data_IF_441154459736
#
_entry.id   IF_441154459736
#
_cell.length_a   1.000
_cell.length_b   1.000
_cell.length_c   1.000
_cell.angle_alpha   90.00
_cell.angle_beta   90.00
_cell.angle_gamma   90.00
#
_symmetry.space_group_name_H-M   'P 1'
#
loop_
_entity.id
_entity.type
_entity.pdbx_description
1 polymer ?
#
# COMPACT_ATOMS: atom_id res chain seq x y z
N UNK A 1 3.24 -6.51 13.48
CA UNK A 1 2.17 -6.79 15.04
C UNK A 1 0.66 -7.42 14.71
N UNK A 2 0.10 -7.10 13.46
CA UNK A 2 -1.11 -7.44 12.81
C UNK A 2 -1.33 -9.11 12.63
N UNK A 3 0.18 -9.58 12.10
CA UNK A 3 -0.02 -10.82 11.49
C UNK A 3 0.22 -11.44 13.33
N UNK A 4 1.05 -11.39 14.25
CA UNK A 4 0.90 -12.12 15.08
C UNK A 4 -0.69 -12.21 15.91
N UNK A 5 -1.24 -11.24 15.80
CA UNK A 5 -2.87 -11.23 16.13
C UNK A 5 -3.49 -12.08 15.25
N UNK A 6 -3.23 -12.68 13.77
CA UNK A 6 -3.87 -13.73 13.30
C UNK A 6 -3.33 -15.09 13.54
N UNK A 7 -2.21 -15.55 14.26
CA UNK A 7 -1.60 -16.85 15.05
C UNK A 7 -2.03 -16.77 15.87
N UNK A 8 -2.42 -15.71 16.60
CA UNK A 8 -2.87 -15.44 18.03
C UNK A 8 -1.51 -15.14 18.85
N UNK A 9 -1.93 -14.07 20.10
CA UNK A 9 -1.05 -13.73 21.11
C UNK A 9 -1.93 -14.11 22.20
N UNK A 10 -0.96 -14.78 23.26
CA UNK A 10 -1.21 -15.16 24.53
C UNK A 10 -1.21 -13.84 25.43
N UNK A 11 -2.13 -13.82 26.01
CA UNK A 11 -3.18 -13.05 26.50
C UNK A 11 -3.58 -13.51 28.52
N UNK A 12 -3.89 -12.67 28.63
CA UNK A 12 -4.51 -12.97 30.52
C UNK A 12 -5.25 -12.35 30.84
N UNK A 13 -6.50 -12.64 30.50
CA UNK A 13 -7.65 -11.74 31.17
C UNK A 13 -7.68 -11.41 32.58
N UNK A 14 -7.80 -10.12 32.70
CA UNK A 14 -7.62 -9.43 33.70
C UNK A 14 -8.85 -9.44 34.85
N UNK A 15 -10.11 -10.25 34.44
CA UNK A 15 -10.73 -10.69 35.49
C UNK A 15 -10.58 -12.00 36.26
N UNK A 16 -10.27 -12.93 35.50
CA UNK A 16 -10.36 -14.35 36.14
C UNK A 16 -9.03 -14.96 36.34
N UNK A 17 -7.62 -13.70 35.87
CA UNK A 17 -6.15 -14.36 35.96
C UNK A 17 -5.85 -15.25 35.24
N UNK A 18 -7.26 -15.89 33.92
CA UNK A 18 -6.66 -16.81 33.09
C UNK A 18 -5.67 -16.49 32.11
N UNK A 19 -4.82 -17.75 31.42
CA UNK A 19 -4.60 -17.08 30.17
C UNK A 19 -5.45 -17.69 29.05
N UNK A 20 -5.26 -17.17 27.84
CA UNK A 20 -5.86 -17.15 26.36
C UNK A 20 -5.05 -16.63 25.27
N UNK A 21 -5.47 -17.59 24.21
CA UNK A 21 -5.23 -16.99 22.75
C UNK A 21 -6.17 -15.99 22.25
N UNK A 22 -5.54 -14.69 22.03
CA UNK A 22 -6.50 -13.94 21.53
C UNK A 22 -5.92 -14.14 20.07
N UNK A 23 -6.91 -14.06 19.54
CA UNK A 23 -7.21 -14.21 17.79
C UNK A 23 -8.20 -13.09 17.37
N UNK A 24 -7.81 -11.89 16.38
CA UNK A 24 -8.27 -11.10 15.44
C UNK A 24 -8.27 -10.86 14.01
N UNK A 25 -9.00 -10.51 13.83
CA UNK A 25 -9.20 -10.61 12.20
C UNK A 25 -10.02 -9.33 11.57
N UNK A 26 -9.19 -8.62 10.71
CA UNK A 26 -9.00 -7.18 10.48
C UNK A 26 -9.99 -7.44 9.16
N UNK A 27 -11.35 -6.88 9.22
CA UNK A 27 -12.37 -6.98 8.36
C UNK A 27 -12.59 -6.07 7.46
N UNK A 28 -12.34 -5.22 8.11
CA UNK A 28 -12.38 -3.72 7.31
C UNK A 28 -10.94 -2.54 8.07
N UNK A 29 -10.97 -1.81 6.37
CA UNK A 29 -9.68 -0.16 6.63
C UNK A 29 -10.53 0.85 6.43
N UNK A 30 -10.42 1.84 7.38
CA UNK A 30 -11.63 3.21 6.18
C UNK A 30 -10.22 3.92 7.29
N UNK A 31 -10.23 5.31 6.61
CA UNK A 31 -9.49 6.37 6.74
C UNK A 31 -9.57 7.46 5.71
N UNK A 32 -9.00 8.22 5.93
CA UNK A 32 -8.50 9.65 4.65
C UNK A 32 -8.13 9.22 3.60
N UNK A 33 -8.11 9.64 2.27
CA UNK A 33 -7.38 9.48 1.42
C UNK A 33 -5.83 9.18 1.73
N UNK A 34 -4.97 10.53 2.63
CA UNK A 34 -3.36 9.84 2.71
C UNK A 34 -3.36 8.94 3.30
N UNK A 35 -4.09 8.26 4.59
CA UNK A 35 -3.82 7.44 5.32
C UNK A 35 -4.24 6.24 4.45
N UNK A 36 -4.93 5.57 3.73
CA UNK A 36 -5.34 4.34 2.89
C UNK A 36 -4.35 4.98 1.55
N UNK A 37 -3.68 6.07 0.89
CA UNK A 37 -2.35 5.96 0.16
C UNK A 37 -1.14 4.88 0.55
N UNK A 38 -1.31 5.69 2.38
CA UNK A 38 -0.02 5.44 2.78
C UNK A 38 -0.21 3.76 2.89
N UNK A 39 -1.48 3.47 3.39
CA UNK A 39 -1.77 1.56 4.12
C UNK A 39 -1.43 1.13 2.83
N UNK A 40 -1.91 1.53 1.53
CA UNK A 40 -1.20 0.60 0.28
C UNK A 40 -0.20 0.93 -0.35
N UNK A 41 0.83 1.68 0.08
CA UNK A 41 2.15 1.87 -0.19
C UNK A 41 1.84 2.16 -1.63
N UNK A 42 0.99 3.57 -1.45
CA UNK A 42 1.19 4.70 -3.13
C UNK A 42 1.51 6.09 -2.73
N UNK A 43 2.68 6.58 -3.56
CA UNK A 43 3.22 7.64 -3.80
C UNK A 43 2.56 8.81 -3.66
N UNK A 44 1.64 9.22 -2.29
CA UNK A 44 0.74 9.95 -1.82
C UNK A 44 0.54 10.89 -3.17
N UNK A 45 -0.99 12.07 -3.17
CA UNK A 45 -1.32 12.85 -4.10
C UNK A 45 -0.66 13.78 -4.80
N UNK A 46 0.43 14.25 -4.61
CA UNK A 46 1.16 15.14 -5.73
C UNK A 46 2.13 14.04 -5.95
N UNK A 47 1.85 13.31 -6.59
CA UNK A 47 3.02 12.12 -7.22
C UNK A 47 2.14 12.02 -8.91
N UNK A 48 2.92 11.22 -9.75
CA UNK A 48 2.45 11.15 -11.29
C UNK A 48 1.62 10.38 -11.27
N UNK A 49 1.27 9.34 -10.39
CA UNK A 49 0.01 8.37 -10.26
C UNK A 49 -0.24 8.37 -9.02
N UNK A 50 -1.35 9.13 -8.53
CA UNK A 50 -1.57 9.02 -7.10
C UNK A 50 -2.77 8.26 -7.04
N UNK A 51 -3.84 8.26 -8.23
CA UNK A 51 -5.28 7.27 -8.24
C UNK A 51 -5.05 6.37 -7.46
N UNK A 52 -5.45 5.78 -6.50
CA UNK A 52 -5.57 4.31 -5.79
C UNK A 52 -6.29 3.20 -6.91
N UNK A 53 -7.50 3.95 -7.54
CA UNK A 53 -7.75 3.41 -8.74
C UNK A 53 -7.58 2.56 -9.68
N UNK A 54 -6.67 3.85 -10.28
CA UNK A 54 -6.49 3.50 -11.67
C UNK A 54 -4.84 4.34 -11.79
N UNK A 55 -5.16 3.53 -13.26
CA UNK A 55 -2.94 4.13 -13.76
C UNK A 55 -2.98 5.54 -14.14
N UNK A 56 -4.26 6.82 -14.07
CA UNK A 56 -4.23 7.88 -14.96
C UNK A 56 -2.41 8.66 -14.62
N UNK A 57 -2.52 9.19 -14.97
CA UNK A 57 -1.13 9.90 -14.92
C UNK A 57 -1.26 11.41 -14.76
N UNK A 58 -0.69 12.27 -14.35
CA UNK A 58 -0.58 13.70 -13.75
C UNK A 58 0.40 13.91 -14.63
N UNK A 59 0.62 15.24 -14.69
CA UNK A 59 1.30 16.34 -15.71
C UNK A 59 1.88 17.25 -14.25
N UNK A 60 2.94 17.86 -14.42
CA UNK A 60 3.55 18.28 -13.34
C UNK A 60 3.43 19.98 -14.12
N UNK A 61 2.75 20.98 -13.73
CA UNK A 61 3.09 22.39 -13.54
C UNK A 61 4.25 22.64 -13.58
N UNK A 62 4.81 23.82 -14.25
CA UNK A 62 6.28 24.17 -14.14
C UNK A 62 6.15 25.50 -13.48
N UNK A 63 5.38 26.05 -12.86
CA UNK A 63 5.83 26.88 -12.43
C UNK A 63 5.53 26.56 -10.49
N UNK A 64 4.21 25.58 -9.93
CA UNK A 64 4.27 25.72 -8.74
C UNK A 64 4.65 24.10 -8.76
N UNK A 65 4.99 23.49 -9.53
CA UNK A 65 5.16 22.04 -9.12
C UNK A 65 4.52 20.82 -8.90
N UNK A 66 3.44 21.33 -8.83
CA UNK A 66 1.76 20.68 -8.77
C UNK A 66 1.59 19.45 -9.35
N UNK A 67 0.80 18.54 -9.40
CA UNK A 67 0.26 17.32 -10.35
C UNK A 67 -0.58 17.52 -10.49
N UNK A 68 -1.36 18.15 -11.79
CA UNK A 68 -2.74 17.96 -11.96
C UNK A 68 -2.98 16.91 -13.10
N UNK A 69 -4.12 16.52 -12.73
CA UNK A 69 -4.69 15.51 -13.26
C UNK A 69 -5.85 15.54 -15.00
N UNK A 70 -5.49 14.93 -16.09
CA UNK A 70 -6.24 15.27 -17.00
C UNK A 70 -7.73 14.73 -16.81
N UNK A 71 -8.92 15.54 -17.21
CA UNK A 71 -10.28 14.95 -16.99
C UNK A 71 -10.02 13.82 -18.23
N UNK A 72 -10.27 12.14 -18.07
CA UNK A 72 -10.33 11.22 -19.05
C UNK A 72 -11.36 10.86 -18.88
N UNK A 73 -11.64 9.77 -19.69
CA UNK A 73 -13.13 9.23 -19.76
C UNK A 73 -12.43 7.58 -19.89
N UNK A 74 -11.16 7.62 -20.21
CA UNK A 74 -10.62 5.98 -20.71
C UNK A 74 -9.40 6.46 -19.54
N UNK A 75 -9.03 5.18 -18.86
CA UNK A 75 -8.46 4.90 -18.00
C UNK A 75 -7.98 3.51 -17.35
N UNK A 76 -6.75 2.76 -17.39
CA UNK A 76 -6.64 1.38 -17.34
C UNK A 76 -6.63 1.71 -15.65
N UNK A 77 -7.47 0.68 -14.93
CA UNK A 77 -7.58 0.14 -13.40
C UNK A 77 -6.52 -0.56 -12.86
N UNK A 78 -6.42 0.15 -11.64
CA UNK A 78 -5.03 -0.76 -11.22
C UNK A 78 -5.43 -2.27 -10.71
N UNK A 79 -4.87 -3.46 -11.63
CA UNK A 79 -4.90 -4.44 -11.00
C UNK A 79 -4.13 -4.67 -9.65
N UNK A 80 -4.78 -5.73 -8.88
CA UNK A 80 -3.85 -6.40 -7.18
C UNK A 80 -2.98 -6.91 -7.69
N UNK A 81 -2.68 -8.22 -8.32
CA UNK A 81 -1.53 -8.90 -9.07
C UNK A 81 -0.83 -8.05 -9.22
N UNK A 82 -0.38 -7.07 -10.47
CA UNK A 82 0.05 -6.13 -11.08
C UNK A 82 0.94 -5.03 -9.74
N UNK A 83 -0.05 -4.71 -8.70
CA UNK A 83 0.38 -3.96 -8.05
C UNK A 83 1.32 -4.80 -6.99
N UNK A 84 1.31 -6.21 -6.85
CA UNK A 84 1.62 -6.83 -5.89
C UNK A 84 3.02 -7.40 -6.89
N UNK A 85 3.29 -7.38 -7.79
CA UNK A 85 4.24 -7.86 -8.52
C UNK A 85 5.44 -6.42 -9.01
N UNK A 86 4.69 -5.36 -9.06
CA UNK A 86 5.38 -4.21 -9.11
C UNK A 86 6.32 -3.89 -7.99
N UNK A 87 5.35 -3.92 -6.80
CA UNK A 87 5.72 -3.80 -5.38
C UNK A 87 7.39 -4.52 -5.34
N UNK A 88 6.92 -5.58 -5.07
CA UNK A 88 8.41 -6.66 -5.21
C UNK A 88 9.37 -5.81 -6.16
N UNK A 89 9.05 -5.61 -7.10
CA UNK A 89 10.49 -5.35 -8.13
C UNK A 89 11.12 -4.09 -7.91
N UNK A 90 10.30 -3.06 -7.24
CA UNK A 90 11.07 -2.28 -6.49
C UNK A 90 11.61 -2.67 -5.61
N UNK A 91 10.88 -3.48 -4.69
CA UNK A 91 11.76 -4.01 -3.65
C UNK A 91 13.15 -4.59 -3.89
N UNK A 92 13.20 -5.77 -4.83
CA UNK A 92 14.22 -6.69 -4.97
C UNK A 92 15.36 -5.01 -5.36
N UNK A 93 15.15 -4.35 -6.68
CA UNK A 93 15.87 -3.00 -7.02
C UNK A 93 16.71 -2.56 -6.35
N UNK A 94 17.81 -2.61 -6.33
CA UNK A 94 19.21 -2.08 -5.87
C UNK A 94 20.33 -0.95 -5.79
N UNK A 95 19.63 -0.28 -7.52
CA UNK A 95 19.96 1.22 -7.60
C UNK A 95 19.12 2.04 -7.50
N UNK A 96 19.42 2.75 -6.44
CA UNK A 96 18.09 3.49 -5.81
C UNK A 96 17.49 4.55 -6.71
N UNK A 97 19.06 5.14 -8.07
CA UNK A 97 18.19 5.86 -8.45
C UNK A 97 16.97 5.26 -9.65
N UNK A 98 17.15 4.18 -10.16
CA UNK A 98 16.01 3.24 -11.04
C UNK A 98 14.75 2.58 -9.69
N UNK A 99 15.34 2.16 -8.81
CA UNK A 99 14.06 2.63 -7.40
C UNK A 99 13.00 3.63 -7.39
N UNK A 100 14.00 5.00 -7.74
CA UNK A 100 13.29 6.05 -7.63
C UNK A 100 12.10 6.00 -9.01
N UNK A 101 12.94 6.06 -10.33
CA UNK A 101 11.78 6.35 -11.11
C UNK A 101 11.08 4.92 -11.47
N UNK A 102 11.09 4.05 -11.10
CA UNK A 102 10.06 2.83 -10.74
C UNK A 102 8.89 3.59 -10.17
N UNK A 103 9.31 4.07 -9.05
CA UNK A 103 8.43 4.49 -7.90
C UNK A 103 7.67 5.76 -8.71
N UNK A 104 7.85 6.78 -9.11
CA UNK A 104 7.32 7.80 -9.81
C UNK A 104 6.60 7.21 -11.09
N UNK A 105 7.07 5.77 -11.77
CA UNK A 105 6.17 5.20 -12.99
C UNK A 105 4.94 4.80 -13.04
N UNK A 106 5.18 3.80 -11.48
CA UNK A 106 4.68 2.84 -10.54
C UNK A 106 3.70 3.53 -10.13
N UNK A 107 3.88 4.59 -9.19
CA UNK A 107 2.90 4.94 -8.24
C UNK A 107 3.00 4.07 -6.78
N UNK A 108 3.96 3.30 -6.60
CA UNK A 108 4.09 2.36 -5.41
C UNK A 108 5.58 2.75 -5.09
N UNK A 109 5.14 3.02 -3.24
CA UNK A 109 6.68 2.82 -3.04
C UNK A 109 7.14 1.44 -2.71
N UNK A 110 8.54 0.86 -2.55
CA UNK A 110 8.92 -0.38 -1.91
C UNK A 110 7.92 -0.65 -0.65
N UNK A 111 7.91 -1.99 -0.25
CA UNK A 111 7.40 -2.65 1.06
C UNK A 111 8.64 -2.51 2.36
N UNK A 112 8.59 -0.91 2.97
CA UNK A 112 9.03 -1.29 4.37
C UNK A 112 7.72 -2.32 4.95
N UNK A 113 7.88 -3.34 5.52
CA UNK A 113 6.42 -3.94 5.36
C UNK A 113 5.93 -3.58 7.04
N UNK A 114 4.73 -2.95 6.57
CA UNK A 114 4.31 -2.67 7.66
C UNK A 114 2.67 -3.36 7.98
N UNK A 115 2.41 -4.22 6.62
CA UNK A 115 1.52 -5.53 6.56
C UNK A 115 2.33 -6.74 5.68
N UNK A 116 2.88 -7.67 6.57
CA UNK A 116 3.65 -8.66 5.69
C UNK A 116 2.28 -9.62 5.14
N UNK A 117 2.05 -9.41 4.17
CA UNK A 117 0.68 -9.70 3.53
C UNK A 117 1.12 -10.96 2.99
N UNK A 118 1.03 -12.07 3.82
CA UNK A 118 1.38 -13.53 3.69
C UNK A 118 0.66 -14.16 2.10
N UNK A 119 0.71 -13.87 0.83
CA UNK A 119 0.57 -14.05 -0.23
C UNK A 119 0.14 -15.45 -0.78
N UNK A 120 1.16 -16.25 0.38
CA UNK A 120 0.65 -17.67 -0.05
C UNK A 120 -0.57 -18.45 0.11
N UNK A 121 -1.58 -17.94 1.04
CA UNK A 121 -2.69 -18.85 1.39
C UNK A 121 -3.73 -18.02 -0.05
N UNK A 122 -3.67 -18.66 -1.04
CA UNK A 122 -4.72 -18.98 -2.14
C UNK A 122 -5.78 -19.43 -1.57
N UNK A 123 -7.07 -19.00 -1.12
CA UNK A 123 -8.19 -19.87 -0.96
C UNK A 123 -8.71 -20.95 -1.88
#
# INVERSE_FOLDING_TARGET
>A
MLLKILEGVPCIDGRTNEQFILRAHMLTWTGDIPALSKSLNLTGHNSYKACRFCMLKGTCHPSNHHIYYPSSTVYNIRSHDDTIDMAKLIEEETNETRKGEMTKETGYFFFKSFFPINYNNKL
#
